data_IF_140673418622
#
_entry.id   IF_140673418622
#
_cell.length_a   1.000
_cell.length_b   1.000
_cell.length_c   1.000
_cell.angle_alpha   90.00
_cell.angle_beta   90.00
_cell.angle_gamma   90.00
#
_symmetry.space_group_name_H-M   'P 1'
#
loop_
_entity.id
_entity.type
_entity.pdbx_description
1 polymer ?
#
# COMPACT_ATOMS: atom_id res chain seq x y z
N UNK A 1 45.16 -14.09 65.79
CA UNK A 1 45.72 -13.21 65.52
C UNK A 1 45.02 -12.90 64.13
N UNK A 2 43.95 -12.49 63.85
CA UNK A 2 43.33 -11.89 62.79
C UNK A 2 41.47 -12.08 62.04
N UNK A 3 41.08 -10.99 62.84
CA UNK A 3 40.23 -11.20 63.20
C UNK A 3 38.73 -10.48 61.62
N UNK A 4 37.37 -11.11 61.80
CA UNK A 4 36.47 -10.93 60.94
C UNK A 4 35.82 -9.45 60.83
N UNK A 5 35.19 -9.05 59.93
CA UNK A 5 34.55 -7.89 59.76
C UNK A 5 33.64 -8.46 58.53
N UNK A 6 32.18 -8.47 59.17
CA UNK A 6 31.23 -8.26 58.13
C UNK A 6 31.06 -6.98 57.69
N UNK A 7 30.52 -6.53 56.28
CA UNK A 7 29.33 -5.70 56.66
C UNK A 7 28.15 -6.01 56.05
N UNK A 8 27.99 -5.24 57.19
CA UNK A 8 26.02 -4.72 57.32
C UNK A 8 25.04 -4.20 56.56
N UNK A 9 24.13 -4.58 56.61
CA UNK A 9 22.93 -3.86 55.66
C UNK A 9 23.01 -2.78 54.88
N UNK A 10 21.76 -3.08 53.91
CA UNK A 10 20.74 -2.45 53.41
C UNK A 10 20.07 -2.94 52.71
N UNK A 11 18.59 -3.06 52.85
CA UNK A 11 17.71 -3.43 52.26
C UNK A 11 17.26 -2.37 51.71
N UNK A 12 16.77 -1.89 50.31
CA UNK A 12 16.14 -1.23 49.16
C UNK A 12 14.59 -1.96 49.16
N UNK A 13 13.37 -1.60 49.17
CA UNK A 13 12.45 -1.60 49.36
C UNK A 13 12.17 -0.88 47.62
N UNK A 14 11.41 -1.09 46.86
CA UNK A 14 11.16 -0.39 45.80
C UNK A 14 10.18 -0.84 45.01
N UNK A 15 8.73 -1.02 45.58
CA UNK A 15 7.54 -1.13 45.16
C UNK A 15 6.92 -1.28 44.26
N UNK A 16 6.15 -2.79 43.56
CA UNK A 16 5.83 -2.99 42.74
C UNK A 16 4.47 -1.79 42.55
N UNK A 17 4.83 -1.33 40.98
CA UNK A 17 3.34 -0.56 40.56
C UNK A 17 2.34 -1.06 39.67
N UNK A 18 1.09 -1.29 40.44
CA UNK A 18 0.19 -1.73 39.15
C UNK A 18 -0.25 -0.93 38.08
N UNK A 19 -0.33 -1.38 36.78
CA UNK A 19 -0.51 -0.28 35.73
C UNK A 19 -2.16 -0.39 35.77
N UNK A 20 -3.29 -0.03 36.01
CA UNK A 20 -4.27 0.16 35.97
C UNK A 20 -4.82 0.30 34.70
N UNK A 21 -5.60 -0.82 33.85
CA UNK A 21 -6.09 -0.42 32.66
C UNK A 21 -7.31 0.39 33.18
N UNK A 22 -7.30 1.33 31.98
CA UNK A 22 -8.70 2.26 32.06
C UNK A 22 -9.19 2.09 30.22
N UNK A 23 -10.44 1.22 30.35
CA UNK A 23 -10.96 1.49 29.03
C UNK A 23 -11.95 2.67 28.60
N UNK A 24 -12.04 3.02 28.12
CA UNK A 24 -12.85 4.22 27.72
C UNK A 24 -13.95 3.58 26.32
N UNK A 25 -14.95 2.92 26.83
CA UNK A 25 -15.87 3.34 26.17
C UNK A 25 -17.35 3.56 26.18
N UNK A 26 -17.35 4.96 25.25
CA UNK A 26 -18.66 5.64 25.46
C UNK A 26 -19.38 5.33 24.33
N UNK A 27 -20.60 5.26 24.65
CA UNK A 27 -21.99 4.54 23.57
C UNK A 27 -22.98 5.21 24.65
N UNK A 28 -24.01 6.12 23.74
CA UNK A 28 -25.39 6.31 23.93
C UNK A 28 -25.51 7.55 24.55
N UNK A 29 -26.96 7.92 23.56
CA UNK A 29 -27.49 9.33 24.08
C UNK A 29 -28.50 9.68 22.79
N UNK A 30 -29.22 8.82 22.84
CA UNK A 30 -30.37 9.40 21.80
C UNK A 30 -31.42 9.74 22.48
N UNK A 31 -32.47 11.07 22.38
CA UNK A 31 -33.52 11.54 22.34
C UNK A 31 -33.62 12.82 21.41
N UNK A 32 -34.64 13.07 20.54
CA UNK A 32 -35.85 12.65 20.24
C UNK A 32 -37.24 13.85 19.84
N UNK A 33 -38.23 13.81 19.01
CA UNK A 33 -38.81 14.42 18.49
C UNK A 33 -39.75 14.48 17.15
N UNK A 34 -40.73 13.88 17.28
CA UNK A 34 -41.54 13.82 16.64
C UNK A 34 -43.07 15.14 15.80
N UNK A 35 -43.09 15.32 14.85
CA UNK A 35 -44.35 15.50 14.52
C UNK A 35 -44.85 15.60 12.99
N UNK A 36 -46.12 15.47 12.89
CA UNK A 36 -47.09 15.41 12.17
C UNK A 36 -46.72 14.70 10.55
N UNK A 37 -47.58 13.54 10.45
CA UNK A 37 -48.92 13.41 10.15
C UNK A 37 -49.24 13.94 8.92
N UNK A 38 -49.59 13.41 7.75
CA UNK A 38 -51.18 12.63 7.33
C UNK A 38 -51.23 11.76 6.52
N UNK A 39 -52.28 10.71 6.78
CA UNK A 39 -52.20 9.91 6.00
C UNK A 39 -52.97 9.97 4.58
N UNK A 40 -53.24 9.36 3.86
CA UNK A 40 -54.52 8.58 2.93
C UNK A 40 -54.36 7.14 2.30
N UNK A 41 -55.04 6.49 2.62
CA UNK A 41 -55.21 5.27 1.80
C UNK A 41 -56.11 5.47 0.68
N UNK A 42 -55.79 4.75 -0.21
CA UNK A 42 -56.83 4.57 -0.93
C UNK A 42 -56.84 2.76 -2.22
N UNK A 43 -56.97 2.06 -1.51
CA UNK A 43 -57.01 0.38 -2.39
C UNK A 43 -58.13 0.43 -3.74
N UNK A 44 -57.21 -0.31 -4.30
CA UNK A 44 -58.39 -0.35 -5.93
C UNK A 44 -56.93 -1.48 -6.18
N UNK A 45 -57.74 -3.10 -5.93
CA UNK A 45 -57.33 -4.35 -6.37
C UNK A 45 -57.64 -4.26 -8.07
N UNK A 46 -57.70 -5.05 -8.66
CA UNK A 46 -58.29 -5.38 -10.05
C UNK A 46 -57.24 -5.93 -11.51
N UNK A 47 -57.38 -7.30 -11.48
CA UNK A 47 -57.26 -8.06 -13.06
C UNK A 47 -56.48 -7.96 -14.07
N UNK A 48 -56.30 -9.01 -14.39
CA UNK A 48 -55.41 -10.11 -15.03
C UNK A 48 -55.60 -9.21 -16.42
N UNK A 49 -54.32 -9.89 -17.52
CA UNK A 49 -54.81 -10.35 -19.17
C UNK A 49 -53.15 -9.74 -19.95
N UNK A 50 -53.24 -11.06 -20.67
CA UNK A 50 -52.70 -11.18 -22.22
C UNK A 50 -51.01 -10.70 -22.58
N UNK A 51 -50.75 -11.33 -23.04
CA UNK A 51 -49.36 -11.35 -23.52
C UNK A 51 -49.04 -10.06 -24.99
N UNK A 52 -47.89 -10.29 -24.75
CA UNK A 52 -47.37 -10.14 -26.45
C UNK A 52 -45.56 -10.14 -26.51
N UNK A 53 -45.04 -11.35 -26.96
CA UNK A 53 -43.88 -11.29 -26.88
C UNK A 53 -43.69 -9.84 -28.07
N UNK A 54 -42.30 -9.38 -27.70
CA UNK A 54 -41.82 -8.15 -28.60
C UNK A 54 -40.26 -7.88 -28.57
N UNK A 55 -39.74 -8.67 -29.56
CA UNK A 55 -38.58 -8.46 -30.07
C UNK A 55 -37.91 -7.27 -30.69
N UNK A 56 -37.27 -6.87 -29.16
CA UNK A 56 -36.86 -5.25 -29.58
C UNK A 56 -35.19 -5.52 -29.33
N UNK A 57 -34.27 -5.66 -30.33
CA UNK A 57 -33.13 -5.73 -30.61
C UNK A 57 -32.74 -4.57 -30.51
N UNK A 58 -32.48 -3.81 -29.48
CA UNK A 58 -32.05 -2.65 -28.50
C UNK A 58 -30.77 -2.37 -28.44
N UNK A 59 -30.01 -1.73 -29.29
CA UNK A 59 -28.43 -1.99 -29.03
C UNK A 59 -28.34 -1.16 -27.72
N UNK A 60 -27.68 -1.99 -26.44
CA UNK A 60 -27.27 -1.33 -25.24
C UNK A 60 -26.06 -0.66 -25.69
N UNK A 61 -25.82 0.54 -26.52
CA UNK A 61 -24.76 1.38 -26.16
C UNK A 61 -24.50 1.45 -24.85
N UNK A 62 -23.95 0.33 -23.98
CA UNK A 62 -23.16 0.04 -22.91
C UNK A 62 -23.16 1.94 -22.97
N UNK A 63 -22.86 2.14 -22.00
CA UNK A 63 -22.08 3.49 -21.19
C UNK A 63 -20.98 3.14 -20.93
N UNK A 64 -19.96 3.78 -21.80
CA UNK A 64 -18.49 3.21 -21.59
C UNK A 64 -18.25 3.15 -19.94
N UNK A 65 -17.86 2.43 -19.26
CA UNK A 65 -18.08 2.24 -17.51
C UNK A 65 -16.55 3.44 -17.64
N UNK A 66 -17.20 4.54 -16.99
CA UNK A 66 -15.93 5.17 -16.44
C UNK A 66 -15.06 4.89 -15.63
N UNK A 67 -14.08 3.95 -16.68
CA UNK A 67 -12.71 3.29 -15.56
C UNK A 67 -12.22 4.25 -14.55
N UNK A 68 -11.57 3.66 -13.09
CA UNK A 68 -10.57 4.56 -12.12
C UNK A 68 -9.28 5.15 -12.62
N UNK A 69 -8.59 5.50 -11.78
CA UNK A 69 -7.44 5.87 -12.51
C UNK A 69 -6.46 4.95 -11.35
N UNK A 70 -5.71 4.63 -12.00
CA UNK A 70 -4.60 3.34 -11.41
C UNK A 70 -3.73 4.67 -10.23
N UNK A 71 -4.62 4.59 -8.88
CA UNK A 71 -3.54 5.29 -8.23
C UNK A 71 -3.61 4.72 -6.85
N UNK A 72 -3.27 4.93 -5.71
CA UNK A 72 -3.01 4.36 -4.18
C UNK A 72 -4.23 4.22 -3.71
N UNK A 73 -4.68 5.26 -3.89
CA UNK A 73 -6.51 5.47 -3.31
C UNK A 73 -7.64 4.79 -4.04
N UNK A 74 -7.29 3.81 -5.08
CA UNK A 74 -8.04 3.41 -5.81
C UNK A 74 -7.97 1.70 -6.14
N UNK A 75 -9.08 0.81 -5.97
CA UNK A 75 -9.30 -0.20 -6.46
C UNK A 75 -9.59 -0.84 -7.98
N UNK A 76 -8.63 -1.19 -9.00
CA UNK A 76 -8.64 -1.48 -10.07
C UNK A 76 -9.30 -2.84 -10.22
N UNK A 77 -10.78 -3.15 -10.41
CA UNK A 77 -11.04 -3.68 -10.59
C UNK A 77 -10.58 -4.96 -11.69
N UNK A 78 -10.27 -5.93 -11.94
CA UNK A 78 -9.92 -6.86 -12.96
C UNK A 78 -8.91 -6.29 -13.78
N UNK A 79 -7.94 -5.78 -13.25
CA UNK A 79 -6.47 -5.69 -13.43
C UNK A 79 -5.68 -7.05 -13.74
N UNK A 80 -5.29 -7.49 -13.93
CA UNK A 80 -4.48 -8.68 -14.04
C UNK A 80 -3.36 -8.82 -13.14
N UNK A 81 -3.14 -9.62 -12.47
CA UNK A 81 -2.13 -10.07 -11.63
C UNK A 81 -0.92 -10.46 -12.24
N UNK A 82 0.19 -9.47 -11.21
CA UNK A 82 1.54 -9.76 -11.71
C UNK A 82 2.23 -11.55 -11.91
N UNK A 83 2.35 -11.53 -13.09
CA UNK A 83 2.65 -13.11 -13.51
C UNK A 83 3.13 -13.93 -12.96
N UNK A 84 4.55 -13.06 -12.61
CA UNK A 84 5.79 -13.29 -11.87
C UNK A 84 6.19 -12.97 -10.62
N UNK A 85 5.50 -12.69 -9.43
CA UNK A 85 5.77 -11.66 -8.09
C UNK A 85 7.22 -12.17 -7.64
N UNK A 86 8.41 -13.22 -8.14
CA UNK A 86 9.64 -13.21 -7.39
C UNK A 86 10.40 -13.26 -8.41
N UNK A 87 9.74 -12.99 -10.02
CA UNK A 87 10.70 -12.96 -11.14
C UNK A 87 11.81 -11.66 -10.98
N UNK A 88 12.81 -11.95 -11.89
CA UNK A 88 13.83 -10.78 -12.11
C UNK A 88 13.19 -10.08 -12.96
N UNK A 89 13.97 -8.56 -13.23
CA UNK A 89 13.33 -7.56 -14.36
C UNK A 89 14.90 -6.76 -15.09
N UNK A 90 14.76 -6.04 -15.75
CA UNK A 90 16.13 -5.67 -16.53
C UNK A 90 15.96 -4.06 -15.64
N UNK A 91 15.09 -3.61 -14.74
CA UNK A 91 15.09 -2.64 -13.93
C UNK A 91 14.27 -1.34 -14.81
N UNK A 92 13.91 -2.01 -15.78
CA UNK A 92 13.01 -0.90 -17.06
C UNK A 92 11.66 -0.33 -15.90
N UNK A 93 11.84 1.19 -16.11
CA UNK A 93 10.72 1.86 -15.42
C UNK A 93 10.27 2.74 -16.39
N UNK A 94 9.21 3.26 -16.47
CA UNK A 94 8.36 4.23 -17.45
C UNK A 94 7.73 5.13 -16.67
N UNK A 95 7.29 6.58 -17.19
CA UNK A 95 6.39 7.55 -16.69
C UNK A 95 5.71 7.61 -18.19
N UNK A 96 4.44 8.17 -17.71
CA UNK A 96 3.84 9.26 -18.78
C UNK A 96 3.73 9.86 -19.12
N UNK A 97 3.90 10.55 -20.22
CA UNK A 97 4.19 12.40 -20.08
C UNK A 97 2.89 13.08 -20.27
N UNK A 98 1.97 12.11 -19.72
CA UNK A 98 -0.07 12.42 -19.71
C UNK A 98 -0.46 11.44 -19.81
N UNK A 99 -1.81 11.39 -18.68
CA UNK A 99 -2.84 10.00 -18.35
C UNK A 99 -2.67 9.05 -19.64
N UNK A 100 -2.58 7.68 -19.49
CA UNK A 100 -2.35 6.81 -20.31
C UNK A 100 -3.60 5.55 -19.91
N UNK A 101 -4.22 5.31 -20.80
CA UNK A 101 -5.36 4.01 -20.63
C UNK A 101 -4.01 2.69 -20.64
N UNK A 102 -4.75 1.77 -19.67
CA UNK A 102 -4.32 0.74 -18.91
C UNK A 102 -5.34 -0.51 -19.63
N UNK A 103 -4.45 -1.25 -19.94
CA UNK A 103 -5.49 -2.34 -20.38
C UNK A 103 -5.45 -3.57 -19.85
N UNK A 104 -5.97 -4.54 -19.84
CA UNK A 104 -6.02 -6.06 -19.28
C UNK A 104 -5.30 -6.68 -20.10
N UNK A 105 -4.96 -6.72 -21.53
CA UNK A 105 -4.01 -7.37 -22.46
C UNK A 105 -3.74 -6.52 -23.68
N UNK A 106 -2.64 -6.77 -24.30
CA UNK A 106 -2.28 -6.00 -25.69
C UNK A 106 -3.81 -5.74 -26.71
N UNK A 107 -4.07 -4.51 -26.94
CA UNK A 107 -5.21 -4.33 -27.59
C UNK A 107 -6.12 -4.41 -26.38
N UNK A 108 -6.84 -5.12 -25.41
CA UNK A 108 -7.64 -5.49 -24.72
C UNK A 108 -8.68 -4.30 -24.29
N UNK A 109 -9.29 -4.43 -23.08
CA UNK A 109 -10.19 -3.91 -22.46
C UNK A 109 -9.70 -2.98 -21.31
N UNK A 110 -9.79 -1.81 -21.44
CA UNK A 110 -9.41 -0.81 -20.61
C UNK A 110 -9.87 -1.20 -19.00
N UNK A 111 -8.47 -0.80 -18.46
CA UNK A 111 -9.14 -1.36 -17.01
C UNK A 111 -8.96 -0.34 -16.11
N UNK A 112 -8.01 0.51 -15.81
CA UNK A 112 -7.74 2.10 -15.72
C UNK A 112 -7.44 3.19 -16.77
N UNK A 113 -6.73 4.19 -15.94
CA UNK A 113 -6.35 5.12 -16.43
C UNK A 113 -5.04 5.05 -15.13
N UNK A 114 -3.96 5.73 -15.68
CA UNK A 114 -2.46 5.71 -15.21
C UNK A 114 -2.04 7.30 -15.69
N UNK A 115 -2.23 7.85 -14.61
CA UNK A 115 -1.37 9.44 -14.25
C UNK A 115 -1.08 9.84 -14.36
N UNK A 116 0.10 10.84 -14.76
CA UNK A 116 1.23 10.85 -14.95
C UNK A 116 1.69 11.55 -13.64
N UNK A 117 1.22 12.00 -12.71
CA UNK A 117 1.56 12.24 -11.87
C UNK A 117 0.23 12.03 -10.53
N UNK A 118 1.02 11.57 -9.04
CA UNK A 118 0.30 10.98 -8.02
C UNK A 118 1.27 11.56 -6.76
N UNK A 119 0.57 11.98 -5.57
CA UNK A 119 1.00 12.55 -4.46
C UNK A 119 1.82 13.02 -4.80
N UNK A 120 1.64 14.45 -5.64
CA UNK A 120 2.24 15.30 -5.44
C UNK A 120 3.77 15.50 -6.70
N UNK A 121 4.10 14.06 -7.32
CA UNK A 121 5.43 13.79 -7.87
C UNK A 121 4.83 12.96 -8.94
N UNK A 122 6.05 12.61 -9.74
CA UNK A 122 5.82 12.18 -11.34
C UNK A 122 5.61 11.00 -10.96
N UNK A 123 4.56 9.81 -11.66
CA UNK A 123 4.18 8.23 -11.40
C UNK A 123 5.58 8.17 -12.51
N UNK A 124 6.62 7.22 -11.74
CA UNK A 124 7.13 6.06 -12.23
C UNK A 124 6.68 4.54 -11.62
N UNK A 125 6.70 3.54 -12.68
CA UNK A 125 6.51 2.24 -12.34
C UNK A 125 7.47 1.37 -13.02
N UNK A 126 7.56 0.00 -12.25
CA UNK A 126 8.25 -0.70 -13.11
C UNK A 126 7.57 -1.55 -14.25
N UNK A 127 8.35 -1.42 -15.10
CA UNK A 127 8.27 -2.62 -16.35
C UNK A 127 8.56 -4.09 -16.20
N UNK A 128 7.33 -4.80 -16.16
CA UNK A 128 7.84 -6.40 -15.71
C UNK A 128 7.50 -7.31 -16.79
N UNK A 129 7.08 -6.56 -17.75
CA UNK A 129 6.46 -7.44 -19.35
C UNK A 129 6.63 -6.80 -20.56
N UNK A 130 7.61 -6.97 -21.63
CA UNK A 130 8.05 -6.20 -22.70
C UNK A 130 6.91 -7.16 -24.10
N UNK A 131 6.01 -7.17 -24.66
CA UNK A 131 5.52 -7.12 -26.21
C UNK A 131 5.40 -6.37 -26.80
N UNK A 132 6.23 -6.11 -28.22
CA UNK A 132 6.32 -5.14 -28.98
C UNK A 132 6.47 -3.85 -28.78
N UNK A 133 5.69 -3.32 -29.03
CA UNK A 133 5.58 -1.75 -28.70
C UNK A 133 4.36 -1.76 -26.83
N UNK A 134 4.19 -2.95 -26.52
CA UNK A 134 3.43 -2.55 -25.12
C UNK A 134 4.26 -3.03 -24.04
N UNK A 135 4.10 -2.37 -23.10
CA UNK A 135 4.82 -2.39 -21.38
C UNK A 135 3.69 -2.79 -20.45
N UNK A 136 3.88 -4.19 -19.83
CA UNK A 136 3.15 -4.15 -18.70
C UNK A 136 3.99 -3.71 -17.78
N UNK A 137 3.13 -3.07 -16.56
CA UNK A 137 3.53 -2.13 -15.40
C UNK A 137 2.82 -2.48 -14.28
N UNK A 138 3.65 -2.93 -13.15
CA UNK A 138 2.85 -2.63 -11.96
C UNK A 138 2.06 -1.43 -11.80
N UNK A 139 1.11 -1.61 -10.95
CA UNK A 139 0.20 -0.46 -10.49
C UNK A 139 0.04 -0.64 -8.89
N UNK A 140 -0.30 1.01 -8.61
CA UNK A 140 0.23 1.47 -7.66
C UNK A 140 -0.90 1.28 -6.69
N UNK A 141 -2.27 0.68 -7.28
CA UNK A 141 -3.71 0.75 -7.06
C UNK A 141 -3.99 -1.11 -5.75
N UNK A 142 -5.00 -0.69 -5.49
CA UNK A 142 -4.92 -2.45 -4.96
C UNK A 142 -6.09 -2.82 -6.19
N UNK A 143 -5.98 -4.86 -6.24
CA UNK A 143 -5.54 -5.24 -5.34
C UNK A 143 -4.22 -5.12 -5.44
N UNK A 144 -2.96 -5.84 -4.45
CA UNK A 144 -2.08 -6.00 -4.42
C UNK A 144 -1.04 -6.60 -5.55
N UNK A 145 -0.13 -6.09 -6.62
CA UNK A 145 0.38 -6.78 -7.29
C UNK A 145 -0.51 -6.61 -8.69
N UNK A 146 -1.55 -5.77 -9.01
CA UNK A 146 -2.32 -5.34 -10.20
C UNK A 146 -1.42 -4.83 -11.04
N UNK A 147 -1.64 -5.39 -11.87
CA UNK A 147 -0.63 -5.17 -13.50
C UNK A 147 -1.32 -5.03 -14.78
N UNK A 148 -0.81 -3.81 -15.79
CA UNK A 148 -1.71 -3.52 -16.67
C UNK A 148 -0.56 -3.46 -17.66
N UNK A 149 -1.25 -3.38 -18.95
CA UNK A 149 -0.73 -3.25 -20.49
C UNK A 149 -0.64 -1.58 -20.67
N UNK A 150 0.40 -0.48 -20.76
CA UNK A 150 0.34 0.43 -21.56
C UNK A 150 1.36 0.56 -23.01
N UNK A 151 0.80 1.17 -23.36
CA UNK A 151 1.77 1.88 -25.12
C UNK A 151 1.30 3.10 -25.26
N UNK A 152 1.53 3.67 -26.27
CA UNK A 152 1.43 4.94 -27.00
C UNK A 152 2.54 5.96 -26.78
N UNK A 153 2.71 6.72 -27.36
CA UNK A 153 3.72 8.19 -27.31
C UNK A 153 3.47 8.94 -26.92
N UNK A 154 4.94 8.83 -26.12
CA UNK A 154 5.32 10.31 -24.80
C UNK A 154 5.36 9.48 -23.57
N UNK A 155 5.52 7.99 -23.89
CA UNK A 155 6.37 6.83 -22.77
C UNK A 155 7.54 7.39 -22.45
N UNK A 156 7.75 7.88 -21.68
CA UNK A 156 9.49 7.99 -20.95
C UNK A 156 9.88 7.27 -20.44
N UNK A 157 11.14 6.29 -20.49
CA UNK A 157 11.91 5.42 -20.48
C UNK A 157 12.91 5.57 -19.41
N UNK A 158 13.29 4.75 -18.45
CA UNK A 158 14.50 5.17 -17.70
C UNK A 158 15.11 3.32 -17.00
N UNK A 159 16.43 3.44 -16.74
CA UNK A 159 16.25 2.33 -15.93
C UNK A 159 17.11 2.53 -14.42
N UNK A 160 16.62 1.67 -13.51
CA UNK A 160 16.98 1.55 -12.03
C UNK A 160 18.01 0.37 -11.94
N UNK A 161 19.23 0.84 -11.82
CA UNK A 161 20.24 -0.45 -10.88
C UNK A 161 19.63 -0.84 -9.43
N UNK A 162 18.91 0.10 -8.90
CA UNK A 162 18.46 -0.55 -7.46
C UNK A 162 17.25 -1.85 -7.48
N UNK A 163 17.33 -2.86 -6.37
CA UNK A 163 16.18 -3.43 -5.70
C UNK A 163 16.41 -3.57 -4.59
N UNK A 164 15.20 -3.75 -3.70
CA UNK A 164 15.15 -3.79 -2.61
C UNK A 164 14.12 -5.21 -2.27
N UNK A 165 15.16 -5.09 -1.27
CA UNK A 165 14.70 -7.14 -0.57
C UNK A 165 14.20 -6.85 0.85
N UNK A 166 13.44 -6.95 1.36
CA UNK A 166 12.82 -7.40 2.77
C UNK A 166 12.26 -8.42 2.72
N UNK A 167 13.24 -9.18 3.58
CA UNK A 167 13.21 -10.41 4.46
C UNK A 167 12.50 -10.72 5.74
N UNK A 168 10.93 -11.26 5.85
CA UNK A 168 9.98 -10.55 7.35
C UNK A 168 10.53 -11.94 8.50
N UNK A 169 10.89 -13.12 7.88
CA UNK A 169 10.85 -13.48 9.06
C UNK A 169 12.80 -13.69 9.21
N UNK A 170 13.68 -13.02 8.80
CA UNK A 170 14.76 -12.24 9.29
C UNK A 170 14.96 -10.77 9.88
N UNK A 171 13.15 -10.15 9.23
CA UNK A 171 13.39 -8.97 9.86
C UNK A 171 14.43 -8.33 9.16
N UNK A 172 14.71 -7.99 7.97
CA UNK A 172 15.89 -7.66 6.80
C UNK A 172 15.40 -7.03 5.93
N UNK A 173 15.99 -6.00 5.82
CA UNK A 173 15.97 -4.91 4.08
C UNK A 173 18.00 -5.55 3.79
N UNK A 174 17.73 -5.66 2.85
CA UNK A 174 18.74 -5.80 1.84
C UNK A 174 18.37 -4.90 0.59
N UNK A 175 19.11 -4.10 0.19
CA UNK A 175 19.43 -2.67 -0.84
C UNK A 175 20.78 -3.26 -1.89
N UNK A 176 20.32 -3.66 -3.08
CA UNK A 176 20.98 -4.33 -4.16
C UNK A 176 21.26 -2.75 -4.81
N UNK A 177 22.42 -2.80 -5.92
CA UNK A 177 22.71 -1.92 -6.82
C UNK A 177 23.52 -2.89 -7.95
N UNK A 178 22.75 -2.82 -9.13
CA UNK A 178 23.12 -3.77 -10.52
C UNK A 178 23.73 -5.22 -9.62
N UNK A 179 22.37 -5.98 -8.81
CA UNK A 179 22.72 -7.01 -8.36
C UNK A 179 23.72 -7.53 -6.94
N UNK A 180 24.53 -6.32 -6.51
CA UNK A 180 25.40 -6.50 -5.67
C UNK A 180 24.93 -5.88 -4.70
N UNK A 181 24.97 -6.28 -2.72
CA UNK A 181 24.77 -5.89 -1.58
C UNK A 181 25.72 -4.14 -1.94
N UNK A 182 24.78 -3.56 -1.24
CA UNK A 182 25.51 -1.90 -1.02
C UNK A 182 24.86 -1.56 0.12
N UNK A 183 23.76 -2.35 1.02
CA UNK A 183 23.45 -2.32 2.50
C UNK A 183 22.75 -3.75 3.17
N UNK A 184 22.39 -3.77 4.02
CA UNK A 184 21.56 -4.38 4.86
C UNK A 184 21.92 -4.25 5.91
N UNK A 185 20.63 -4.13 6.97
CA UNK A 185 19.75 -3.63 7.88
C UNK A 185 18.75 -4.04 8.39
N UNK A 186 18.95 -4.38 9.98
CA UNK A 186 17.36 -5.23 10.87
C UNK A 186 16.64 -3.68 10.72
N UNK A 187 15.52 -4.42 10.96
CA UNK A 187 13.96 -3.56 10.20
C UNK A 187 12.83 -4.02 11.48
N UNK A 188 11.79 -3.11 11.31
CA UNK A 188 10.70 -3.13 12.06
C UNK A 188 9.85 -3.66 10.97
N UNK A 189 8.88 -4.65 11.21
CA UNK A 189 7.38 -4.94 10.51
C UNK A 189 6.60 -4.93 10.99
N UNK A 190 5.62 -5.21 10.41
CA UNK A 190 3.81 -5.88 10.60
C UNK A 190 4.07 -6.85 11.73
N UNK A 191 3.33 -6.61 12.71
CA UNK A 191 2.77 -7.20 13.65
C UNK A 191 1.81 -8.15 12.96
N UNK A 192 0.96 -9.71 13.73
CA UNK A 192 0.66 -10.54 13.76
C UNK A 192 -0.79 -10.22 12.75
N UNK A 193 -1.31 -8.86 13.75
CA UNK A 193 -3.03 -8.15 12.90
C UNK A 193 -2.86 -7.65 12.10
N UNK A 194 -1.36 -7.11 11.65
CA UNK A 194 -1.16 -6.12 10.54
C UNK A 194 -0.26 -6.33 10.08
N UNK A 195 -0.11 -7.43 9.27
CA UNK A 195 0.97 -7.94 8.75
C UNK A 195 1.86 -7.18 7.77
N UNK A 196 2.92 -7.21 7.12
CA UNK A 196 3.45 -6.59 5.81
C UNK A 196 3.01 -7.62 4.78
N UNK A 197 2.65 -7.33 3.76
CA UNK A 197 1.96 -7.75 2.56
C UNK A 197 3.07 -8.12 2.08
N UNK A 198 3.43 -10.00 1.72
CA UNK A 198 4.13 -10.03 0.69
C UNK A 198 4.20 -10.19 -1.00
N UNK A 199 5.41 -9.89 -1.61
CA UNK A 199 5.19 -10.47 -2.69
C UNK A 199 6.35 -9.28 -3.76
N UNK A 200 6.31 -8.63 -4.60
CA UNK A 200 6.56 -7.56 -5.61
C UNK A 200 6.10 -6.64 -5.42
N UNK A 201 6.37 -5.40 -5.43
CA UNK A 201 6.31 -4.17 -5.41
C UNK A 201 6.91 -2.90 -5.50
N UNK A 202 6.94 -1.78 -5.31
CA UNK A 202 7.87 -0.58 -6.07
C UNK A 202 8.24 0.41 -5.43
N UNK A 203 8.86 1.45 -5.02
CA UNK A 203 8.91 2.54 -4.37
C UNK A 203 8.04 3.65 -5.54
N UNK A 204 6.96 4.42 -4.66
CA UNK A 204 5.85 4.58 -5.13
C UNK A 204 6.26 6.53 -5.59
N UNK A 205 6.83 6.87 -4.49
CA UNK A 205 6.57 8.04 -3.98
C UNK A 205 7.56 8.57 -3.52
N UNK A 206 8.17 9.98 -2.97
CA UNK A 206 9.25 10.12 -1.93
C UNK A 206 8.42 11.11 -1.12
N UNK A 207 7.98 11.08 0.24
CA UNK A 207 7.23 12.33 0.94
C UNK A 207 8.41 12.74 1.67
N UNK A 208 8.35 14.07 1.74
CA UNK A 208 8.99 14.88 2.85
C UNK A 208 8.51 15.08 4.36
N UNK A 209 8.77 14.70 5.30
CA UNK A 209 7.82 15.34 6.58
C UNK A 209 8.39 16.35 7.29
N UNK A 210 7.25 16.72 8.12
CA UNK A 210 7.96 17.91 9.59
C UNK A 210 9.14 17.48 9.76
N UNK A 211 9.96 18.37 10.61
CA UNK A 211 11.10 17.63 11.42
C UNK A 211 10.52 16.81 12.63
N UNK A 212 9.59 17.32 12.90
CA UNK A 212 8.60 16.51 14.06
C UNK A 212 8.32 15.44 13.95
N UNK A 213 8.03 14.93 12.54
CA UNK A 213 7.40 13.59 12.25
C UNK A 213 8.43 12.18 12.46
N UNK A 214 8.04 11.30 13.45
CA UNK A 214 9.14 10.31 13.54
C UNK A 214 10.09 9.57 12.10
N UNK A 215 9.75 10.03 11.40
CA UNK A 215 10.88 10.11 9.70
C UNK A 215 10.75 11.09 9.63
N UNK A 216 11.80 11.36 8.74
CA UNK A 216 11.94 12.78 8.24
C UNK A 216 11.36 12.70 6.40
N UNK A 217 11.99 11.23 5.86
CA UNK A 217 11.16 10.60 4.26
C UNK A 217 10.20 9.50 5.09
N UNK A 218 8.83 9.12 4.10
CA UNK A 218 8.68 8.44 3.63
C UNK A 218 8.39 8.05 2.86
N UNK A 219 8.65 6.78 2.20
CA UNK A 219 8.52 5.94 1.05
C UNK A 219 7.58 5.03 0.39
N UNK A 220 6.47 5.60 0.41
CA UNK A 220 5.14 4.85 -0.22
C UNK A 220 5.27 3.46 -0.88
N UNK A 221 4.59 2.54 -0.92
CA UNK A 221 4.79 1.72 -1.67
C UNK A 221 3.74 1.43 -2.73
N UNK A 222 3.60 0.64 -3.99
CA UNK A 222 2.80 0.26 -4.76
C UNK A 222 1.71 -1.12 -3.64
N UNK A 223 1.76 -0.87 -2.84
CA UNK A 223 1.02 -2.25 -1.45
C UNK A 223 0.73 -1.48 -0.38
N UNK A 224 -0.16 -2.57 -0.39
CA UNK A 224 -1.38 -1.83 0.86
C UNK A 224 -1.44 -2.70 1.72
N UNK A 225 -2.18 -3.00 2.97
CA UNK A 225 -2.29 -3.78 4.25
C UNK A 225 -3.25 -4.53 3.70
N UNK A 226 -3.49 -5.73 4.15
CA UNK A 226 -4.33 -6.83 3.75
C UNK A 226 -5.72 -6.70 4.85
N UNK A 227 -5.60 -6.12 6.35
CA UNK A 227 -6.18 -5.99 7.16
C UNK A 227 -6.86 -4.69 7.74
N UNK A 228 -6.02 -3.45 7.37
CA UNK A 228 -6.15 -1.84 6.88
C UNK A 228 -6.83 -1.71 5.97
N UNK A 229 -8.10 -1.06 5.96
CA UNK A 229 -8.70 -0.05 4.91
C UNK A 229 -8.16 1.19 4.46
N UNK A 230 -7.64 1.53 5.81
CA UNK A 230 -7.24 3.04 5.94
C UNK A 230 -6.45 3.19 7.27
N UNK A 231 -5.13 3.77 7.00
CA UNK A 231 -4.48 4.13 8.43
C UNK A 231 -3.88 5.55 8.07
N UNK A 232 -4.15 6.26 8.99
CA UNK A 232 -3.27 7.51 9.44
C UNK A 232 -3.57 8.61 8.27
N UNK A 233 -5.01 8.17 7.71
CA UNK A 233 -5.32 9.06 6.75
C UNK A 233 -5.53 8.77 5.29
N UNK A 234 -4.54 8.24 5.24
CA UNK A 234 -4.64 7.40 3.83
C UNK A 234 -5.43 5.76 3.61
N UNK A 235 -4.75 5.28 2.62
CA UNK A 235 -5.77 4.28 1.93
C UNK A 235 -5.06 2.78 2.51
N UNK A 236 -4.28 2.50 3.56
CA UNK A 236 -3.75 1.46 3.61
C UNK A 236 -2.05 1.51 3.48
N UNK A 237 -1.47 2.42 2.69
CA UNK A 237 -0.54 2.23 1.67
C UNK A 237 0.57 1.98 2.76
N UNK A 238 1.25 0.88 2.44
CA UNK A 238 2.75 0.37 3.18
C UNK A 238 3.71 0.93 2.51
N UNK A 239 4.76 1.08 3.41
CA UNK A 239 5.73 2.43 3.21
C UNK A 239 7.33 1.62 3.91
N UNK A 240 8.29 2.16 3.12
CA UNK A 240 9.88 1.97 3.76
C UNK A 240 9.87 3.45 4.61
N UNK A 241 9.82 3.80 5.67
CA UNK A 241 10.13 4.52 6.58
C UNK A 241 11.31 5.04 7.80
N UNK A 242 11.74 6.03 8.14
CA UNK A 242 12.45 6.02 9.42
C UNK A 242 11.55 5.91 10.96
N UNK A 243 12.39 5.30 11.88
CA UNK A 243 11.92 5.68 13.17
C UNK A 243 12.99 6.13 14.34
N UNK A 244 12.91 7.02 15.32
CA UNK A 244 13.47 7.66 16.19
C UNK A 244 14.23 6.33 17.04
N UNK A 245 13.75 5.25 17.54
CA UNK A 245 14.39 4.89 18.37
C UNK A 245 14.49 3.55 18.04
N UNK A 246 15.69 3.04 17.71
CA UNK A 246 16.30 1.53 17.62
C UNK A 246 15.91 0.42 18.31
N UNK A 247 15.31 0.53 19.23
CA UNK A 247 14.58 -0.94 20.19
C UNK A 247 13.68 -1.45 19.33
N UNK A 248 13.22 -1.06 18.07
CA UNK A 248 11.77 -1.65 17.23
C UNK A 248 12.21 -2.39 16.46
N UNK A 249 13.61 -2.33 16.27
CA UNK A 249 14.33 -3.00 14.84
C UNK A 249 14.15 -4.40 15.35
N UNK A 250 14.28 -5.56 14.38
CA UNK A 250 14.03 -6.99 14.84
C UNK A 250 12.57 -7.37 15.23
N UNK A 251 11.73 -6.41 15.20
CA UNK A 251 10.46 -6.95 15.98
C UNK A 251 9.13 -6.94 14.86
N UNK A 252 8.30 -7.56 14.86
CA UNK A 252 6.97 -7.07 14.43
C UNK A 252 5.87 -6.42 15.02
N UNK A 253 5.87 -5.33 15.19
CA UNK A 253 5.81 -4.43 15.49
C UNK A 253 4.78 -3.16 14.86
N UNK A 254 4.80 -3.00 13.52
CA UNK A 254 4.71 -1.81 12.82
C UNK A 254 2.88 -2.11 12.29
N UNK A 255 1.83 -1.57 11.59
CA UNK A 255 1.15 -2.05 11.17
C UNK A 255 1.21 -1.43 9.93
N UNK A 256 1.94 -2.82 9.55
CA UNK A 256 1.88 -3.63 8.27
C UNK A 256 3.52 -2.76 7.49
N UNK A 257 3.99 -1.28 7.80
CA UNK A 257 4.68 -0.73 7.18
C UNK A 257 6.75 -1.21 7.69
N UNK A 258 7.37 -1.27 7.09
CA UNK A 258 8.68 -0.98 7.05
C UNK A 258 9.40 -0.46 7.55
N UNK A 259 9.71 -0.03 9.30
CA UNK A 259 10.67 0.77 9.48
C UNK A 259 12.10 0.84 9.76
N UNK A 260 12.79 1.70 9.17
CA UNK A 260 14.50 1.33 8.97
C UNK A 260 14.82 1.94 9.59
N UNK A 261 16.05 1.97 10.26
CA UNK A 261 17.23 2.66 11.14
C UNK A 261 17.80 4.10 9.72
N UNK A 262 18.31 5.28 10.51
CA UNK A 262 18.60 6.19 9.59
C UNK A 262 19.64 6.33 8.61
N UNK A 263 20.17 5.14 8.62
CA UNK A 263 21.77 4.59 7.60
C UNK A 263 20.89 4.46 6.79
N UNK A 264 20.21 3.76 6.54
CA UNK A 264 18.88 2.60 5.61
C UNK A 264 18.11 3.71 4.80
N UNK A 265 17.78 4.27 5.48
CA UNK A 265 16.69 5.88 5.36
C UNK A 265 17.48 6.17 4.74
N UNK A 266 18.75 6.79 4.66
CA UNK A 266 19.58 7.60 3.62
C UNK A 266 20.23 7.02 2.83
N UNK A 267 20.29 5.62 2.53
CA UNK A 267 20.50 5.21 1.60
C UNK A 267 19.17 4.73 0.34
N UNK A 268 18.16 4.67 0.98
CA UNK A 268 16.81 4.50 0.47
C UNK A 268 16.21 5.56 0.05
N UNK A 269 16.56 6.72 0.54
CA UNK A 269 16.52 8.25 -0.53
C UNK A 269 16.67 8.49 -1.58
N UNK A 270 18.01 7.79 -2.46
CA UNK A 270 18.42 7.44 -3.65
C UNK A 270 17.94 6.68 -4.24
N UNK A 271 17.08 5.86 -3.94
CA UNK A 271 16.61 4.98 -4.72
C UNK A 271 15.63 5.47 -5.51
N UNK A 272 15.60 5.49 -7.07
CA UNK A 272 14.79 6.41 -8.16
C UNK A 272 13.14 5.37 -7.98
N UNK A 273 12.18 6.05 -7.96
CA UNK A 273 10.81 5.64 -7.99
C UNK A 273 10.47 4.78 -9.29
N UNK A 274 9.47 3.87 -8.86
CA UNK A 274 9.32 2.65 -9.89
C UNK A 274 10.52 1.73 -9.42
N UNK A 275 11.58 1.82 -8.20
CA UNK A 275 12.19 0.73 -8.40
C UNK A 275 11.74 -0.36 -7.34
N UNK A 276 11.61 -1.65 -7.93
CA UNK A 276 11.34 -2.70 -7.33
C UNK A 276 11.59 -3.02 -5.97
N UNK A 277 10.87 -3.36 -5.25
CA UNK A 277 10.76 -4.03 -3.69
C UNK A 277 10.01 -5.55 -3.70
N UNK A 278 10.74 -6.39 -3.39
CA UNK A 278 10.77 -7.74 -2.98
C UNK A 278 10.21 -8.38 -1.61
N UNK A 279 9.08 -8.06 -1.07
CA UNK A 279 8.55 -8.13 0.37
C UNK A 279 8.68 -10.24 0.22
N UNK A 280 9.37 -10.87 1.18
CA UNK A 280 9.16 -12.30 1.21
C UNK A 280 9.20 -12.70 2.58
N UNK A 281 8.19 -13.68 3.15
CA UNK A 281 7.87 -14.45 4.15
C UNK A 281 9.16 -14.95 5.12
#
# INVERSE_FOLDING_TARGET
>A
MATIHSPRHSRRAVSTALASAAAAALLLGGCGGSSGGTASAGDGAGKAGGGKAGSGTAGGEAAASKVPDATTFTTVQGAPEDPAPDGATDGLVVHPAKAVPVLDRPDGRRVATLPAEQLDGPTWVPVVETSGGWRRVLLPSRPNRASGWISGAGLRTARTPYTVRVDLAERRLTLLKSARQVGRWKVAIGGAETPTPTGRTFVMATLVRKKTSPSSIVLPLGAHSATLDTFGGGPGTVALHGWPDASVFGQAVTHGCVRVPPDALKALSKVPLGSLVYING
#
